data_IF_101606295056
#
_entry.id   IF_101606295056
#
_cell.length_a   1.000
_cell.length_b   1.000
_cell.length_c   1.000
_cell.angle_alpha   90.00
_cell.angle_beta   90.00
_cell.angle_gamma   90.00
#
_symmetry.space_group_name_H-M   'P 1'
#
loop_
_entity.id
_entity.type
_entity.pdbx_description
1 polymer ?
#
# COMPACT_ATOMS: atom_id res chain seq x y z
N UNK A 1 7.27 -11.88 -24.02
CA UNK A 1 7.34 -12.98 -23.56
C UNK A 1 6.81 -13.28 -22.02
N UNK A 2 6.37 -14.06 -21.56
CA UNK A 2 5.53 -14.39 -20.00
C UNK A 2 6.55 -14.84 -18.96
N UNK A 3 6.22 -14.28 -17.97
CA UNK A 3 7.08 -14.12 -16.46
C UNK A 3 6.74 -15.52 -16.01
N UNK A 4 7.98 -16.48 -15.75
CA UNK A 4 7.47 -17.55 -14.38
C UNK A 4 7.46 -16.99 -13.28
N UNK A 5 7.12 -17.50 -12.22
CA UNK A 5 7.24 -17.11 -10.82
C UNK A 5 8.50 -17.59 -10.50
N UNK A 6 9.74 -16.86 -9.74
CA UNK A 6 10.98 -17.53 -9.56
C UNK A 6 11.11 -17.60 -8.22
N UNK A 7 10.12 -17.20 -7.09
CA UNK A 7 9.96 -17.41 -6.24
C UNK A 7 8.83 -17.72 -5.32
N UNK A 8 8.38 -18.08 -4.45
CA UNK A 8 7.68 -17.96 -3.63
C UNK A 8 7.82 -17.71 -2.13
N UNK A 9 7.75 -16.49 -1.81
CA UNK A 9 8.02 -16.08 0.14
C UNK A 9 6.96 -16.26 0.87
N UNK A 10 6.96 -17.03 1.79
CA UNK A 10 6.12 -17.08 3.26
C UNK A 10 6.05 -16.29 3.79
N UNK A 11 4.97 -15.17 4.01
CA UNK A 11 5.23 -14.61 5.45
C UNK A 11 5.09 -14.69 6.62
N UNK A 12 5.94 -14.26 7.38
CA UNK A 12 6.09 -13.98 8.66
C UNK A 12 5.28 -13.69 9.43
N UNK A 13 4.70 -14.20 10.56
CA UNK A 13 4.15 -13.12 11.73
C UNK A 13 4.99 -12.57 12.49
N UNK A 14 4.30 -11.08 12.28
CA UNK A 14 5.56 -10.06 13.37
C UNK A 14 4.17 -9.29 14.58
N UNK A 15 4.89 -8.88 15.63
CA UNK A 15 4.32 -8.09 16.52
C UNK A 15 4.93 -6.78 16.56
N UNK A 16 3.85 -6.10 15.26
CA UNK A 16 4.17 -4.56 15.82
C UNK A 16 3.28 -3.57 17.20
N UNK A 17 3.66 -3.66 18.17
CA UNK A 17 3.46 -3.17 19.24
C UNK A 17 1.99 -3.44 19.70
N UNK A 18 1.76 -4.70 19.44
CA UNK A 18 0.62 -5.22 20.17
C UNK A 18 -0.52 -5.56 18.88
N UNK A 19 -0.14 -5.15 17.57
CA UNK A 19 -0.88 -5.58 16.00
C UNK A 19 0.34 -6.48 15.33
N UNK A 20 -0.45 -7.92 15.15
CA UNK A 20 -0.20 -8.50 14.60
C UNK A 20 -0.44 -8.67 13.23
N UNK A 21 0.92 -8.56 12.54
CA UNK A 21 1.24 -8.82 10.92
C UNK A 21 1.04 -9.84 10.16
N UNK A 22 1.17 -9.99 9.15
CA UNK A 22 1.97 -10.47 8.05
C UNK A 22 2.97 -10.29 7.45
N UNK A 23 4.45 -9.97 7.94
CA UNK A 23 5.57 -9.55 6.92
C UNK A 23 5.84 -10.58 6.03
N UNK A 24 6.16 -9.88 4.68
CA UNK A 24 6.77 -11.14 3.31
C UNK A 24 8.05 -10.44 2.85
N UNK A 25 7.92 -9.18 3.45
CA UNK A 25 9.53 -8.32 3.18
C UNK A 25 9.96 -7.75 4.46
N UNK A 26 10.99 -7.47 5.02
CA UNK A 26 12.24 -8.13 4.75
C UNK A 26 11.36 -9.66 5.35
N UNK A 27 12.22 -11.00 4.85
CA UNK A 27 12.06 -12.05 5.73
C UNK A 27 13.41 -13.00 5.49
N UNK A 28 14.02 -13.94 6.00
CA UNK A 28 15.16 -14.78 6.07
C UNK A 28 15.58 -14.66 4.83
N UNK A 29 17.18 -14.32 4.97
CA UNK A 29 17.24 -14.97 3.36
C UNK A 29 16.70 -13.39 2.12
N UNK A 30 15.79 -12.31 2.70
CA UNK A 30 15.54 -11.65 1.73
C UNK A 30 15.53 -10.36 2.25
N UNK A 31 16.40 -9.41 2.45
CA UNK A 31 16.10 -8.20 3.19
C UNK A 31 14.93 -6.90 2.16
N UNK A 32 15.34 -7.25 0.72
CA UNK A 32 14.47 -6.12 0.16
C UNK A 32 14.81 -6.99 -0.91
N UNK A 33 13.78 -6.28 -1.90
CA UNK A 33 13.56 -6.70 -3.96
C UNK A 33 13.40 -5.51 -3.77
N UNK A 34 14.09 -5.18 -4.54
CA UNK A 34 14.48 -3.32 -5.19
C UNK A 34 13.34 -2.94 -6.15
N UNK A 35 12.14 -2.27 -5.87
CA UNK A 35 12.61 -0.28 -4.59
C UNK A 35 11.87 -0.99 -3.68
N UNK A 36 11.29 -2.39 -3.00
CA UNK A 36 10.20 -2.62 -2.22
C UNK A 36 11.56 -3.11 -1.30
N UNK A 37 11.71 -2.48 -0.09
CA UNK A 37 11.54 -2.65 1.34
C UNK A 37 11.01 -3.38 2.50
N UNK A 38 9.92 -3.45 2.41
CA UNK A 38 8.82 -4.06 3.45
C UNK A 38 7.38 -4.42 2.88
N UNK A 39 6.95 -5.11 3.18
CA UNK A 39 6.03 -5.74 2.39
C UNK A 39 5.12 -5.91 4.40
N UNK A 40 4.37 -5.16 4.89
CA UNK A 40 2.93 -5.87 5.73
C UNK A 40 1.64 -6.12 5.27
N UNK A 41 1.26 -7.18 5.80
CA UNK A 41 -0.58 -6.84 5.69
C UNK A 41 -1.35 -7.25 6.88
N UNK A 42 -2.12 -6.45 7.02
CA UNK A 42 -2.68 -6.26 8.43
C UNK A 42 -4.04 -6.30 8.03
N UNK A 43 -4.50 -7.96 8.59
CA UNK A 43 -6.08 -8.33 8.44
C UNK A 43 -6.56 -8.34 9.72
N UNK A 44 -7.32 -8.03 10.37
CA UNK A 44 -7.82 -7.93 11.49
C UNK A 44 -9.48 -7.82 11.67
N UNK A 45 -10.04 -7.64 13.21
CA UNK A 45 -11.18 -7.30 13.06
C UNK A 45 -10.96 -6.17 14.79
N UNK A 46 -11.12 -5.05 14.37
CA UNK A 46 -11.11 -4.06 15.37
C UNK A 46 -12.31 -4.18 16.49
N UNK A 47 -11.92 -5.00 17.68
CA UNK A 47 -13.47 -4.80 18.73
C UNK A 47 -14.39 -4.20 18.53
N UNK A 48 -13.82 -2.77 18.53
CA UNK A 48 -14.68 -1.51 19.43
C UNK A 48 -14.62 -1.17 20.49
N UNK A 49 -15.04 -0.29 20.92
CA UNK A 49 -15.37 -0.16 22.32
C UNK A 49 -14.06 0.84 22.75
N UNK A 50 -12.94 1.24 21.94
CA UNK A 50 -11.79 1.93 22.14
C UNK A 50 -11.77 3.28 21.25
N UNK A 51 -10.93 4.22 22.09
CA UNK A 51 -10.68 5.51 21.27
C UNK A 51 -9.93 5.54 19.95
N UNK A 52 -10.42 6.36 19.13
CA UNK A 52 -9.20 6.60 17.82
C UNK A 52 -7.86 6.28 18.39
N UNK A 53 -7.13 7.52 19.00
CA UNK A 53 -5.92 7.48 20.05
C UNK A 53 -5.76 5.97 20.18
N UNK A 54 -6.38 5.39 20.83
CA UNK A 54 -5.88 4.08 21.59
C UNK A 54 -5.69 2.69 20.29
N UNK A 55 -6.54 2.94 19.22
CA UNK A 55 -5.83 1.64 17.61
C UNK A 55 -5.41 2.59 16.67
N UNK A 56 -4.84 1.79 16.16
CA UNK A 56 -3.56 1.89 15.26
C UNK A 56 -2.56 2.16 15.50
N UNK A 57 -1.99 2.96 14.31
CA UNK A 57 0.01 3.38 14.98
C UNK A 57 0.41 5.19 15.26
N UNK A 58 0.66 5.39 16.07
CA UNK A 58 0.32 6.50 16.86
C UNK A 58 1.89 7.50 15.70
N UNK A 59 1.64 8.49 16.29
CA UNK A 59 2.80 9.49 15.63
C UNK A 59 4.45 8.33 15.65
N UNK A 60 4.52 8.77 14.84
CA UNK A 60 6.18 7.56 14.27
C UNK A 60 6.77 8.48 12.63
N UNK A 61 8.16 8.72 12.40
CA UNK A 61 8.67 9.20 11.49
C UNK A 61 9.23 8.35 10.54
N UNK A 62 9.15 9.48 9.22
CA UNK A 62 9.64 8.38 8.09
C UNK A 62 11.03 9.83 7.57
N UNK A 63 11.79 8.68 6.54
CA UNK A 63 12.71 9.71 5.84
C UNK A 63 13.31 8.85 4.61
N UNK A 64 13.17 9.06 3.55
CA UNK A 64 13.99 8.64 2.17
C UNK A 64 13.54 7.53 1.47
N UNK A 65 12.26 7.21 1.85
CA UNK A 65 10.93 6.28 1.36
C UNK A 65 10.08 6.11 1.43
N UNK A 66 8.95 5.55 0.55
CA UNK A 66 7.62 5.94 0.40
C UNK A 66 6.94 4.90 1.15
N UNK A 67 6.50 5.14 2.38
CA UNK A 67 5.21 4.20 2.69
C UNK A 67 4.01 4.45 1.80
N UNK A 68 3.36 3.47 1.47
CA UNK A 68 2.17 2.93 0.98
C UNK A 68 1.39 2.17 0.83
N UNK A 69 -0.23 2.44 1.32
CA UNK A 69 -0.94 1.52 2.02
C UNK A 69 -2.35 1.23 0.76
N UNK A 70 -2.24 0.60 0.72
CA UNK A 70 -3.75 0.07 0.29
C UNK A 70 -4.61 -0.53 0.83
N UNK A 71 -5.58 0.19 0.74
CA UNK A 71 -6.72 -0.30 1.89
C UNK A 71 -8.03 -1.30 1.23
N UNK A 72 -8.13 -2.39 1.64
CA UNK A 72 -9.36 -3.33 1.36
C UNK A 72 -10.20 -3.43 2.37
N UNK A 73 -10.25 -3.19 3.43
CA UNK A 73 -11.49 -3.46 4.49
C UNK A 73 -11.13 -2.06 5.45
N UNK A 74 -12.55 -1.44 5.61
CA UNK A 74 -12.75 -0.45 6.62
C UNK A 74 -11.97 1.13 6.09
N UNK A 75 -11.14 2.34 6.83
CA UNK A 75 -10.28 2.89 6.36
C UNK A 75 -9.47 3.34 7.44
N UNK A 76 -8.50 4.40 6.74
CA UNK A 76 -7.51 4.84 7.67
C UNK A 76 -7.46 6.43 7.93
N UNK A 77 -7.31 6.95 8.89
CA UNK A 77 -7.58 7.97 8.90
C UNK A 77 -5.73 8.61 9.41
N UNK A 78 -5.34 9.49 8.21
CA UNK A 78 -4.19 10.12 8.14
C UNK A 78 -3.77 11.15 8.68
N UNK A 79 -2.80 11.46 9.84
CA UNK A 79 -2.10 13.13 10.15
C UNK A 79 -1.00 12.94 9.52
N UNK A 80 -0.45 14.36 9.93
CA UNK A 80 0.94 14.39 9.34
C UNK A 80 1.20 15.53 9.90
N UNK A 81 2.66 16.01 10.20
CA UNK A 81 3.70 17.24 10.52
C UNK A 81 3.45 18.32 9.40
N UNK A 82 3.16 18.18 8.37
CA UNK A 82 2.85 19.46 7.40
C UNK A 82 0.72 19.37 7.79
N UNK A 83 0.30 18.93 8.32
CA UNK A 83 -0.56 19.53 8.82
C UNK A 83 -2.22 18.57 7.46
N UNK A 84 -1.53 17.71 7.51
CA UNK A 84 -2.54 17.00 6.46
C UNK A 84 -3.30 16.12 7.25
N UNK A 85 -4.63 15.99 7.21
CA UNK A 85 -5.74 15.38 7.58
C UNK A 85 -6.75 14.49 6.12
N UNK A 86 -6.48 13.06 6.60
CA UNK A 86 -6.77 12.49 5.32
C UNK A 86 -7.74 11.22 5.72
N UNK A 87 -9.19 10.76 5.46
CA UNK A 87 -9.25 9.92 5.55
C UNK A 87 -9.67 8.91 3.75
N UNK A 88 -8.88 7.71 3.97
CA UNK A 88 -9.31 6.91 2.60
C UNK A 88 -9.63 5.86 3.55
N UNK A 89 -10.72 5.36 1.94
CA UNK A 89 -11.54 4.21 2.53
C UNK A 89 -11.24 2.82 1.73
N UNK A 90 -11.85 1.61 2.36
CA UNK A 90 -11.83 0.64 1.22
C UNK A 90 -11.62 1.06 -0.22
N UNK A 91 -10.72 0.27 -0.96
CA UNK A 91 -10.63 0.81 -2.45
C UNK A 91 -9.76 1.69 -3.11
N UNK A 92 -9.33 2.16 -1.90
CA UNK A 92 -8.37 3.81 -1.82
C UNK A 92 -7.07 3.50 -1.48
N UNK A 93 -6.37 4.09 -1.79
CA UNK A 93 -4.52 4.41 -1.38
C UNK A 93 -4.31 5.19 -0.64
N UNK A 94 -3.09 5.28 0.27
CA UNK A 94 -2.18 6.70 0.45
C UNK A 94 -1.08 6.44 0.20
N UNK A 95 -0.08 7.22 -0.31
CA UNK A 95 1.17 7.42 -0.80
C UNK A 95 1.86 8.49 -0.38
N UNK A 96 3.05 8.12 0.54
CA UNK A 96 3.48 8.68 1.60
C UNK A 96 4.70 9.25 1.10
N UNK A 97 5.63 9.68 -0.21
CA UNK A 97 6.58 10.62 0.19
C UNK A 97 7.20 11.16 1.03
N UNK A 98 7.94 10.30 1.90
CA UNK A 98 8.41 10.91 3.13
C UNK A 98 9.70 11.73 2.76
N UNK A 99 10.51 12.22 2.03
CA UNK A 99 11.47 13.08 1.46
C UNK A 99 12.46 13.28 2.69
N UNK A 100 13.09 14.51 2.77
CA UNK A 100 13.47 14.93 4.24
C UNK A 100 13.31 14.64 4.90
N UNK A 101 11.90 14.06 5.46
CA UNK A 101 11.36 13.50 6.51
C UNK A 101 9.91 14.29 7.12
N UNK A 102 9.34 13.53 7.28
CA UNK A 102 7.89 13.64 8.04
C UNK A 102 7.58 12.63 9.20
N UNK A 103 6.43 13.11 9.89
CA UNK A 103 6.07 12.84 11.34
C UNK A 103 4.41 12.58 10.50
N UNK A 104 3.86 10.95 10.84
CA UNK A 104 2.89 10.82 11.05
C UNK A 104 2.09 9.67 11.96
N UNK A 105 1.19 9.62 11.33
CA UNK A 105 0.08 8.62 12.06
C UNK A 105 -0.82 7.91 11.47
N UNK A 106 -1.57 6.32 11.65
CA UNK A 106 -2.09 5.82 10.70
C UNK A 106 -3.21 5.19 11.51
N UNK A 107 -4.41 5.20 11.55
CA UNK A 107 -5.17 4.71 12.84
C UNK A 107 -6.41 4.73 11.74
N UNK A 108 -7.44 3.67 12.75
CA UNK A 108 -8.88 3.53 12.12
C UNK A 108 -9.69 4.60 12.34
N UNK A 109 -10.58 4.95 11.74
CA UNK A 109 -11.26 6.33 11.96
C UNK A 109 -11.95 6.12 13.26
N UNK A 110 -12.62 6.94 14.05
CA UNK A 110 -13.11 6.62 14.88
C UNK A 110 -14.48 6.20 14.93
N UNK A 111 -15.67 6.03 14.47
CA UNK A 111 -16.41 5.11 14.23
C UNK A 111 -15.88 3.62 14.14
N UNK A 112 -14.95 3.45 13.03
CA UNK A 112 -14.49 1.83 13.24
C UNK A 112 -13.64 1.42 14.36
N UNK A 113 -13.23 2.50 15.08
CA UNK A 113 -12.13 2.06 16.66
C UNK A 113 -13.48 1.75 17.80
N UNK A 114 -14.66 3.07 17.84
CA UNK A 114 -15.79 2.88 18.95
C UNK A 114 -16.77 1.85 18.65
N UNK A 115 -17.08 1.53 17.24
CA UNK A 115 -17.82 0.16 16.92
C UNK A 115 -17.29 -1.17 16.58
N UNK A 116 -16.64 -0.92 15.80
CA UNK A 116 -15.74 -2.37 16.01
C UNK A 116 -15.80 -2.50 14.53
N UNK A 117 -15.58 -3.37 13.69
CA UNK A 117 -15.05 -3.93 12.39
C UNK A 117 -14.22 -4.43 11.72
N UNK A 118 -14.12 -4.75 10.16
CA UNK A 118 -13.41 -5.40 9.76
C UNK A 118 -12.36 -4.39 8.75
N UNK A 119 -11.23 -4.65 8.84
CA UNK A 119 -9.94 -3.81 8.58
C UNK A 119 -9.16 -4.60 8.28
N UNK A 120 -8.75 -4.17 7.10
CA UNK A 120 -7.63 -5.13 6.19
C UNK A 120 -7.17 -4.37 5.14
N UNK A 121 -5.87 -4.20 5.17
CA UNK A 121 -4.41 -3.46 4.13
C UNK A 121 -3.59 -4.07 3.75
N UNK A 122 -2.55 -3.63 2.83
CA UNK A 122 -1.53 -4.08 2.52
C UNK A 122 -0.31 -2.64 2.47
N UNK A 123 0.24 -2.59 3.83
CA UNK A 123 1.40 -1.73 3.19
C UNK A 123 2.82 -1.64 2.75
N UNK A 124 3.46 -1.43 1.81
CA UNK A 124 4.96 -2.10 1.46
C UNK A 124 5.36 0.07 1.68
N UNK A 125 6.75 -0.28 1.71
CA UNK A 125 7.65 0.94 1.34
C UNK A 125 8.58 0.75 0.24
N UNK A 126 8.40 1.87 -0.68
CA UNK A 126 9.41 1.81 -1.41
C UNK A 126 10.59 2.79 -1.60
N UNK A 127 11.09 2.71 -1.60
CA UNK A 127 12.58 2.94 -1.52
C UNK A 127 12.74 4.51 -2.38
N UNK A 128 13.14 5.32 -2.16
CA UNK A 128 13.47 6.65 -3.30
C UNK A 128 14.90 6.88 -3.82
N UNK A 129 15.09 7.15 -5.19
CA UNK A 129 16.33 7.18 -5.24
C UNK A 129 17.49 8.24 -4.64
N UNK A 130 18.67 8.26 -4.39
CA UNK A 130 19.85 8.45 -3.50
C UNK A 130 19.37 9.87 -3.80
N UNK A 131 19.36 10.79 -4.99
CA UNK A 131 19.22 11.99 -5.75
C UNK A 131 18.30 12.59 -5.56
N UNK A 132 17.22 12.09 -4.55
CA UNK A 132 15.75 12.49 -4.75
C UNK A 132 14.99 12.69 -2.76
N UNK A 133 16.08 11.58 -1.90
CA UNK A 133 15.82 11.06 -0.64
C UNK A 133 15.86 12.66 0.17
N UNK A 134 16.19 13.83 -0.36
CA UNK A 134 16.17 14.92 0.43
C UNK A 134 14.90 15.72 0.09
N UNK A 135 14.06 15.37 -0.87
CA UNK A 135 13.37 16.78 -1.65
C UNK A 135 11.86 16.91 -0.72
N UNK A 136 11.08 17.78 -1.12
CA UNK A 136 10.02 17.86 0.17
C UNK A 136 9.26 16.76 0.40
N UNK A 137 8.77 16.04 1.96
CA UNK A 137 8.13 15.31 1.70
C UNK A 137 6.15 16.16 1.12
N UNK A 138 5.52 14.79 1.05
CA UNK A 138 4.36 14.99 0.06
C UNK A 138 3.34 13.81 0.21
N UNK A 139 2.15 14.16 0.47
CA UNK A 139 1.19 12.97 0.97
C UNK A 139 0.25 13.09 -0.37
N UNK A 140 0.05 11.56 -0.62
CA UNK A 140 -0.99 11.77 -1.84
C UNK A 140 -2.07 10.49 -1.57
N UNK A 141 -3.41 10.78 -1.19
CA UNK A 141 -4.74 10.10 -1.38
C UNK A 141 -5.17 10.00 -2.42
N UNK A 142 -5.20 8.85 -2.64
CA UNK A 142 -6.16 8.18 -3.98
C UNK A 142 -7.35 7.66 -3.33
N UNK A 143 -8.33 7.89 -3.48
CA UNK A 143 -10.09 6.98 -3.40
C UNK A 143 -10.42 6.27 -4.88
N UNK A 144 -11.18 5.30 -4.03
CA UNK A 144 -11.78 4.14 -5.21
C UNK A 144 -12.28 4.91 -6.30
N UNK A 145 -12.66 5.83 -6.12
CA UNK A 145 -13.67 6.35 -7.68
C UNK A 145 -12.61 7.15 -8.21
N UNK A 146 -11.26 7.26 -8.23
CA UNK A 146 -10.49 8.17 -8.61
C UNK A 146 -9.41 7.42 -8.81
N UNK A 147 -9.48 5.76 -8.80
CA UNK A 147 -8.59 4.92 -9.10
C UNK A 147 -8.71 4.31 -10.84
N UNK A 148 -7.67 4.63 -11.94
CA UNK A 148 -8.66 4.10 -12.91
C UNK A 148 -8.47 2.77 -13.15
N UNK A 149 -9.86 1.74 -13.45
CA UNK A 149 -9.82 0.64 -13.31
C UNK A 149 -9.85 0.26 -15.15
N UNK A 150 -9.47 -1.04 -15.22
CA UNK A 150 -9.23 -1.70 -16.04
C UNK A 150 -9.97 -2.89 -16.18
N UNK A 151 -11.06 -2.64 -17.16
CA UNK A 151 -11.72 -4.80 -17.27
C UNK A 151 -11.22 -5.28 -18.46
N UNK A 152 -10.78 -6.86 -17.84
CA UNK A 152 -10.60 -7.67 -19.26
C UNK A 152 -11.61 -8.21 -19.92
N UNK A 153 -11.29 -8.55 -21.44
CA UNK A 153 -12.11 -8.77 -22.22
C UNK A 153 -13.15 -9.71 -22.08
N UNK A 154 -13.17 -10.52 -20.85
CA UNK A 154 -13.98 -11.55 -20.32
C UNK A 154 -15.21 -10.70 -19.24
N UNK A 155 -14.62 -9.86 -18.89
CA UNK A 155 -15.51 -8.98 -17.31
C UNK A 155 -14.84 -9.57 -16.39
N UNK A 156 -14.35 -10.91 -16.27
CA UNK A 156 -14.04 -11.72 -14.89
C UNK A 156 -12.84 -11.02 -14.64
N UNK A 157 -11.61 -9.74 -14.54
CA UNK A 157 -10.58 -9.86 -14.20
C UNK A 157 -10.64 -7.89 -14.08
N UNK A 158 -10.68 -7.11 -12.68
CA UNK A 158 -10.65 -5.70 -12.84
C UNK A 158 -9.66 -6.02 -12.02
N UNK A 159 -8.61 -4.27 -12.80
CA UNK A 159 -7.25 -4.05 -12.75
C UNK A 159 -7.31 -2.51 -11.65
N UNK A 160 -7.17 -2.44 -11.11
CA UNK A 160 -7.05 -0.92 -10.53
C UNK A 160 -5.41 -0.18 -10.84
N UNK A 161 -5.61 0.53 -11.12
CA UNK A 161 -3.84 0.85 -11.45
C UNK A 161 -3.98 2.56 -10.38
N UNK A 162 -2.97 1.90 -9.45
CA UNK A 162 -2.56 3.50 -8.35
C UNK A 162 -1.44 4.13 -8.91
N UNK A 163 -0.58 3.40 -9.15
CA UNK A 163 0.88 4.38 -9.97
C UNK A 163 1.50 3.63 -10.94
N UNK A 164 2.35 4.54 -11.79
CA UNK A 164 2.78 3.96 -12.73
C UNK A 164 2.14 4.14 -13.92
N UNK A 165 2.31 3.56 -15.02
CA UNK A 165 1.79 2.96 -16.37
C UNK A 165 1.71 1.71 -16.72
N UNK A 166 0.05 1.51 -17.19
CA UNK A 166 -0.25 -0.06 -17.61
C UNK A 166 -1.41 0.05 -18.34
N UNK A 167 -1.49 -0.68 -19.39
CA UNK A 167 -2.82 -1.20 -20.18
C UNK A 167 -3.27 -0.37 -20.45
N UNK A 168 -2.60 1.12 -21.35
CA UNK A 168 -2.75 2.06 -21.61
C UNK A 168 -3.76 3.31 -20.62
N UNK A 169 -3.17 2.74 -19.38
CA UNK A 169 -3.57 3.68 -18.54
C UNK A 169 -1.97 3.96 -17.64
N UNK A 170 -2.62 5.28 -17.02
CA UNK A 170 -1.59 6.01 -16.24
C UNK A 170 -2.18 6.01 -14.84
N UNK A 171 -1.16 6.22 -13.97
CA UNK A 171 -1.98 5.60 -12.62
C UNK A 171 -1.64 7.34 -11.68
N UNK A 172 -2.80 7.77 -11.09
CA UNK A 172 -3.01 9.23 -10.51
C UNK A 172 -1.54 9.61 -9.63
N UNK A 173 -0.84 8.60 -8.91
CA UNK A 173 0.45 8.97 -7.74
C UNK A 173 1.45 9.61 -8.86
N UNK A 174 2.39 10.61 -8.43
CA UNK A 174 3.69 11.11 -8.59
C UNK A 174 4.53 10.04 -7.86
N UNK A 175 5.19 9.55 -9.10
CA UNK A 175 6.12 8.89 -8.45
C UNK A 175 7.76 9.52 -8.35
N UNK A 176 8.25 8.82 -7.17
CA UNK A 176 9.58 9.30 -6.73
C UNK A 176 10.75 7.91 -7.04
N UNK A 177 10.22 7.02 -7.76
CA UNK A 177 10.81 6.08 -8.51
C UNK A 177 10.00 5.16 -9.25
N UNK A 178 10.69 4.94 -10.30
CA UNK A 178 9.93 4.03 -11.75
C UNK A 178 9.21 2.57 -11.12
N UNK A 179 7.72 2.58 -11.10
CA UNK A 179 6.96 1.54 -10.92
C UNK A 179 5.79 1.51 -10.97
N UNK A 180 4.87 -0.10 -11.07
CA UNK A 180 3.69 -0.17 -11.43
C UNK A 180 2.93 -0.73 -10.07
N UNK A 181 1.53 0.00 -9.88
CA UNK A 181 1.05 -0.36 -8.65
C UNK A 181 -0.27 -0.52 -8.65
N UNK A 182 -0.41 -1.89 -8.68
CA UNK A 182 -1.94 -2.23 -9.33
C UNK A 182 -2.70 -3.45 -8.04
N UNK A 183 -4.30 -3.25 -8.06
CA UNK A 183 -4.53 -4.05 -7.09
C UNK A 183 -5.60 -5.08 -8.20
N UNK A 184 -5.89 -5.92 -7.88
CA UNK A 184 -6.71 -6.83 -8.66
C UNK A 184 -7.96 -7.57 -8.17
N UNK A 185 -9.20 -7.39 -8.83
CA UNK A 185 -10.56 -8.57 -8.34
C UNK A 185 -10.46 -9.54 -9.53
N UNK A 186 -10.27 -10.76 -8.90
CA UNK A 186 -10.10 -11.60 -10.12
C UNK A 186 -11.62 -12.82 -9.13
N UNK A 187 -12.53 -12.84 -11.08
CA UNK A 187 -13.48 -13.85 -10.93
C UNK A 187 -12.82 -15.22 -11.00
N UNK A 188 -13.72 -16.31 -11.29
CA UNK A 188 -13.45 -17.98 -11.38
C UNK A 188 -13.00 -17.67 -13.05
N UNK A 189 -11.65 -18.41 -13.20
CA UNK A 189 -11.48 -18.31 -14.77
C UNK A 189 -10.69 -17.38 -14.87
N UNK A 190 -10.85 -15.83 -14.81
CA UNK A 190 -10.40 -14.62 -14.82
C UNK A 190 -9.54 -14.90 -15.21
N UNK A 191 -9.06 -14.15 -16.33
CA UNK A 191 -7.46 -13.70 -17.08
C UNK A 191 -6.85 -12.69 -17.49
N UNK A 192 -5.90 -11.95 -17.35
CA UNK A 192 -5.91 -10.68 -17.85
C UNK A 192 -3.91 -10.65 -17.70
N UNK A 193 -3.63 -9.96 -18.96
CA UNK A 193 -2.00 -9.93 -19.31
C UNK A 193 -1.91 -8.16 -19.25
N UNK A 194 -0.88 -8.42 -18.21
CA UNK A 194 -0.29 -7.34 -17.70
C UNK A 194 1.06 -7.06 -18.17
N UNK A 195 1.34 -6.16 -18.94
CA UNK A 195 2.91 -5.76 -20.06
C UNK A 195 3.90 -4.99 -18.06
N UNK A 196 4.64 -6.08 -18.03
CA UNK A 196 6.06 -5.11 -17.33
C UNK A 196 7.12 -4.89 -17.86
N UNK A 197 7.42 -3.92 -17.35
CA UNK A 197 9.16 -3.28 -18.25
C UNK A 197 9.92 -4.37 -18.03
N UNK A 198 11.08 -5.08 -18.75
CA UNK A 198 11.96 -5.91 -18.35
C UNK A 198 12.69 -5.78 -17.12
N UNK A 199 13.11 -4.64 -17.19
CA UNK A 199 14.06 -4.30 -16.01
C UNK A 199 13.04 -4.34 -14.47
N UNK A 200 11.81 -4.05 -14.71
CA UNK A 200 11.79 -4.23 -13.32
C UNK A 200 11.32 -5.31 -12.57
N UNK A 201 11.43 -5.64 -11.22
CA UNK A 201 11.08 -6.78 -10.32
C UNK A 201 9.98 -6.88 -10.28
N UNK A 202 9.23 -8.21 -10.32
CA UNK A 202 7.89 -7.95 -10.07
C UNK A 202 7.26 -8.96 -8.76
N UNK A 203 6.48 -8.35 -8.03
CA UNK A 203 5.98 -9.07 -6.55
C UNK A 203 4.58 -9.03 -7.28
N UNK A 204 3.94 -10.53 -7.08
CA UNK A 204 2.56 -10.43 -6.78
C UNK A 204 2.24 -11.03 -5.06
N UNK A 205 1.22 -10.34 -4.58
CA UNK A 205 0.64 -10.54 -3.38
C UNK A 205 -0.80 -10.76 -3.32
#
# INVERSE_FOLDING_TARGET
>A
MKRSIHKIIPAQKVNMGGIILDQSLPVNGIEQIDPFLLIHHWASKIPGGQKEKETGVGPHPHRGFSPVSLIFKGAVNHRDSLGTKSLVKAGGAQWMNSGKGIIHSERPPKDLAENGGDFELIQFWANTPANRKMEPAKYQPLTAEKTPWITSEDGKVKAGLVAGEALGKTGPIELMTPMQVMRFEIGKSGKMEVPIPKSFNALLY
#
